data_IF_324253434441
#
_entry.id   IF_324253434441
#
_cell.length_a   1.000
_cell.length_b   1.000
_cell.length_c   1.000
_cell.angle_alpha   90.00
_cell.angle_beta   90.00
_cell.angle_gamma   90.00
#
_symmetry.space_group_name_H-M   'P 1'
#
loop_
_entity.id
_entity.type
_entity.pdbx_description
1 polymer ?
#
# COMPACT_ATOMS: atom_id res chain seq x y z
N UNK A 1 4.94 -8.05 24.60
CA UNK A 1 4.74 -9.34 23.93
C UNK A 1 3.57 -8.71 23.05
N UNK A 2 2.57 -8.66 23.69
CA UNK A 2 1.67 -7.86 22.37
C UNK A 2 1.58 -6.37 21.58
N UNK A 3 3.16 -5.66 21.72
CA UNK A 3 3.61 -5.01 21.41
C UNK A 3 4.60 -4.99 20.12
N UNK A 4 5.46 -6.25 20.25
CA UNK A 4 6.01 -6.87 19.68
C UNK A 4 5.21 -7.64 18.59
N UNK A 5 4.83 -8.19 18.80
CA UNK A 5 3.35 -8.71 17.57
C UNK A 5 2.95 -7.50 16.62
N UNK A 6 2.53 -6.81 17.12
CA UNK A 6 2.10 -5.96 16.52
C UNK A 6 2.90 -5.12 15.61
N UNK A 7 3.65 -4.71 16.46
CA UNK A 7 5.26 -4.32 15.71
C UNK A 7 5.57 -4.95 14.32
N UNK A 8 5.72 -6.74 14.50
CA UNK A 8 6.39 -7.34 13.34
C UNK A 8 5.07 -7.13 12.44
N UNK A 9 3.72 -7.50 12.69
CA UNK A 9 2.77 -7.55 12.26
C UNK A 9 3.17 -6.34 11.01
N UNK A 10 2.97 -5.52 11.44
CA UNK A 10 2.76 -3.96 10.10
C UNK A 10 4.81 -3.45 9.62
N UNK A 11 5.80 -4.44 10.66
CA UNK A 11 6.30 -4.50 9.79
C UNK A 11 6.38 -5.36 8.46
N UNK A 12 5.72 -6.38 8.63
CA UNK A 12 5.45 -7.21 7.71
C UNK A 12 4.32 -7.19 6.72
N UNK A 13 3.32 -6.18 7.04
CA UNK A 13 2.55 -5.37 6.05
C UNK A 13 3.35 -4.68 5.36
N UNK A 14 4.37 -4.05 5.88
CA UNK A 14 5.03 -2.78 5.28
C UNK A 14 6.09 -3.40 3.67
N UNK A 15 6.45 -4.44 4.45
CA UNK A 15 7.30 -5.51 3.54
C UNK A 15 6.78 -5.88 2.28
N UNK A 16 5.73 -6.46 2.58
CA UNK A 16 4.36 -6.96 1.06
C UNK A 16 4.01 -5.73 0.74
N UNK A 17 3.82 -4.79 1.21
CA UNK A 17 3.75 -3.88 0.34
C UNK A 17 4.56 -3.22 -0.76
N UNK A 18 6.22 -3.58 0.36
CA UNK A 18 7.10 -2.83 -0.86
C UNK A 18 7.67 -3.52 -1.91
N UNK A 19 7.18 -5.22 -1.56
CA UNK A 19 7.58 -6.44 -2.96
C UNK A 19 6.40 -6.05 -3.82
N UNK A 20 5.36 -5.69 -3.71
CA UNK A 20 3.99 -5.25 -4.62
C UNK A 20 3.90 -4.18 -5.22
N UNK A 21 4.80 -3.28 -4.79
CA UNK A 21 5.11 -2.02 -5.17
C UNK A 21 6.40 -2.42 -6.31
N UNK A 22 7.09 -2.77 -5.68
CA UNK A 22 8.27 -2.87 -7.28
C UNK A 22 7.48 -4.38 -8.30
N UNK A 23 6.50 -5.28 -7.76
CA UNK A 23 5.39 -6.16 -8.74
C UNK A 23 5.38 -5.17 -10.21
N UNK A 24 4.38 -4.17 -9.36
CA UNK A 24 3.53 -3.59 -9.81
C UNK A 24 4.85 -2.40 -10.53
N UNK A 25 5.63 -1.61 -10.49
CA UNK A 25 6.44 -1.01 -11.45
C UNK A 25 6.90 -1.54 -12.50
N UNK A 26 6.95 -2.98 -12.13
CA UNK A 26 7.72 -3.89 -13.39
C UNK A 26 6.59 -3.97 -14.50
N UNK A 27 5.20 -4.34 -14.47
CA UNK A 27 3.83 -4.26 -14.85
C UNK A 27 3.73 -3.07 -15.34
N UNK A 28 3.91 -2.05 -15.35
CA UNK A 28 3.70 -0.12 -15.43
C UNK A 28 4.46 -0.25 -16.36
N UNK A 29 5.57 -0.83 -16.58
CA UNK A 29 6.63 -0.32 -17.97
C UNK A 29 6.36 -1.25 -18.60
N UNK A 30 5.45 -2.60 -18.57
CA UNK A 30 5.07 -3.66 -19.81
C UNK A 30 3.76 -2.83 -20.47
N UNK A 31 2.89 -1.84 -19.65
CA UNK A 31 1.56 -1.48 -20.14
C UNK A 31 1.83 -1.24 -21.68
N UNK A 32 1.49 -1.62 -22.58
CA UNK A 32 1.15 -1.31 -23.90
C UNK A 32 1.72 -1.42 -25.32
N UNK A 33 3.01 -2.17 -24.37
CA UNK A 33 3.94 -2.36 -25.38
C UNK A 33 3.91 -3.57 -25.98
N UNK A 34 3.27 -4.57 -26.24
CA UNK A 34 3.17 -5.71 -26.85
C UNK A 34 2.04 -5.48 -27.54
N UNK A 35 2.33 -6.04 -28.88
CA UNK A 35 1.77 -5.86 -30.33
C UNK A 35 0.79 -6.93 -29.93
N UNK A 36 0.40 -8.07 -29.35
CA UNK A 36 -0.46 -8.43 -29.03
C UNK A 36 -1.80 -7.52 -28.11
N UNK A 37 -2.73 -7.57 -28.33
CA UNK A 37 -3.94 -7.29 -27.65
C UNK A 37 -4.06 -7.52 -26.14
N UNK A 38 -4.04 -9.29 -26.10
CA UNK A 38 -4.06 -10.03 -25.08
C UNK A 38 -3.02 -10.04 -24.11
N UNK A 39 -1.98 -10.00 -24.81
CA UNK A 39 -0.77 -9.53 -23.75
C UNK A 39 -0.90 -8.39 -22.98
N UNK A 40 -1.40 -7.16 -23.65
CA UNK A 40 -1.29 -6.20 -23.18
C UNK A 40 -2.65 -5.73 -22.14
N UNK A 41 -4.19 -6.49 -22.42
CA UNK A 41 -5.14 -6.49 -21.71
C UNK A 41 -4.74 -7.89 -20.20
N UNK A 42 -3.70 -8.55 -20.41
CA UNK A 42 -3.52 -9.51 -19.18
C UNK A 42 -2.24 -8.80 -18.37
N UNK A 43 -1.84 -8.21 -19.07
CA UNK A 43 -0.51 -6.63 -18.32
C UNK A 43 -1.65 -5.70 -17.57
N UNK A 44 -2.78 -5.62 -18.13
CA UNK A 44 -3.48 -4.41 -17.86
C UNK A 44 -3.99 -5.34 -16.00
N UNK A 45 -4.77 -6.32 -16.22
CA UNK A 45 -5.45 -7.39 -15.18
C UNK A 45 -4.13 -7.26 -14.23
N UNK A 46 -3.05 -7.64 -14.13
CA UNK A 46 -2.19 -7.53 -13.60
C UNK A 46 -1.71 -6.75 -12.98
N UNK A 47 -1.51 -5.79 -13.52
CA UNK A 47 -1.24 -4.69 -12.71
C UNK A 47 -2.36 -3.63 -12.14
N UNK A 48 -3.24 -3.94 -12.41
CA UNK A 48 -4.70 -3.48 -11.49
C UNK A 48 -4.81 -4.03 -10.28
N UNK A 49 -4.89 -5.33 -10.77
CA UNK A 49 -4.46 -6.12 -9.45
C UNK A 49 -3.95 -5.81 -8.24
N UNK A 50 -2.52 -5.97 -8.31
CA UNK A 50 -1.62 -4.77 -7.65
C UNK A 50 -1.94 -3.96 -6.90
N UNK A 51 -2.50 -3.18 -7.77
CA UNK A 51 -2.68 -1.71 -6.90
C UNK A 51 -3.61 -1.96 -6.31
N UNK A 52 -5.43 -2.71 -6.51
CA UNK A 52 -6.06 -3.12 -5.25
C UNK A 52 -5.56 -3.81 -4.25
N UNK A 53 -4.63 -4.63 -4.39
CA UNK A 53 -3.38 -5.38 -3.07
C UNK A 53 -2.96 -4.39 -2.03
N UNK A 54 -2.38 -4.04 -3.11
CA UNK A 54 -1.24 -2.39 -2.62
C UNK A 54 -2.67 -1.67 -1.17
N UNK A 55 -3.50 -1.41 -2.10
CA UNK A 55 -4.74 -0.48 -0.98
C UNK A 55 -5.37 -1.39 -0.23
N UNK A 56 -5.49 -2.39 -0.62
CA UNK A 56 -6.31 -3.58 0.79
C UNK A 56 -5.21 -3.80 1.83
N UNK A 57 -3.86 -3.77 1.68
CA UNK A 57 -2.32 -3.87 2.66
C UNK A 57 -2.11 -2.29 3.22
N UNK A 58 -2.86 -1.41 2.58
CA UNK A 58 -2.29 0.20 3.27
C UNK A 58 -3.76 0.28 3.97
N UNK A 59 -4.70 0.18 3.82
CA UNK A 59 -5.94 0.08 4.61
C UNK A 59 -6.06 -1.19 5.99
N UNK A 60 -5.08 -2.35 5.89
CA UNK A 60 -5.04 -3.05 7.00
C UNK A 60 -3.81 -2.15 8.13
N UNK A 61 -2.78 -1.80 7.24
CA UNK A 61 -1.52 -0.79 7.90
C UNK A 61 -2.59 0.40 8.45
N UNK A 62 -2.84 1.08 8.20
CA UNK A 62 -3.84 1.95 8.58
C UNK A 62 -4.70 1.54 10.12
N UNK A 63 -4.91 0.63 10.03
CA UNK A 63 -6.02 -0.11 11.44
C UNK A 63 -4.84 -0.39 12.72
N UNK A 64 -4.25 -0.78 12.00
CA UNK A 64 -2.56 -1.20 13.14
C UNK A 64 -1.91 0.06 13.90
N UNK A 65 -1.91 0.89 13.43
CA UNK A 65 -1.24 2.34 13.39
C UNK A 65 -1.92 1.78 14.86
N UNK A 66 -1.01 2.67 15.66
CA UNK A 66 -1.35 2.28 16.98
C UNK A 66 -1.96 3.93 17.31
N UNK A 67 -2.73 3.24 18.60
CA UNK A 67 -3.92 4.37 19.19
C UNK A 67 -2.67 5.96 19.73
N UNK A 68 -1.37 5.39 19.93
CA UNK A 68 -0.49 6.89 20.61
C UNK A 68 -0.67 7.87 19.40
N UNK A 69 -0.72 7.03 17.99
CA UNK A 69 -0.88 8.47 16.80
C UNK A 69 -2.58 9.51 17.03
N UNK A 70 -3.07 8.66 17.67
CA UNK A 70 -4.71 9.57 18.12
C UNK A 70 -4.25 9.88 19.46
N UNK A 71 -3.28 9.97 19.92
CA UNK A 71 -2.98 10.63 20.75
C UNK A 71 -1.79 11.83 20.90
N UNK A 72 -1.81 12.22 19.27
CA UNK A 72 -1.14 13.21 18.85
C UNK A 72 -1.87 14.50 19.31
N UNK A 73 -1.19 15.52 19.90
CA UNK A 73 -2.07 16.84 19.70
C UNK A 73 -3.00 17.15 18.33
N UNK A 74 -4.37 17.16 19.18
CA UNK A 74 -5.27 17.63 18.00
C UNK A 74 -4.68 18.77 17.30
N UNK A 75 -4.46 19.48 17.33
CA UNK A 75 -3.83 21.12 16.39
C UNK A 75 -2.80 20.02 15.64
N UNK A 76 -1.81 19.24 15.89
CA UNK A 76 -1.07 18.82 14.96
C UNK A 76 -1.75 17.73 13.87
N UNK A 77 -2.81 16.67 14.33
CA UNK A 77 -3.35 15.83 13.43
C UNK A 77 -4.61 16.60 12.81
N UNK A 78 -4.99 17.87 13.38
CA UNK A 78 -5.31 18.70 12.38
C UNK A 78 -5.11 19.59 11.18
N UNK A 79 -3.94 19.48 11.84
CA UNK A 79 -2.86 20.36 10.37
C UNK A 79 -2.53 19.35 9.41
N UNK A 80 -2.17 17.53 9.74
CA UNK A 80 -1.84 16.95 9.02
C UNK A 80 -2.90 16.43 8.03
N UNK A 81 -4.08 16.78 8.34
CA UNK A 81 -5.23 17.26 7.88
C UNK A 81 -5.73 17.77 7.24
N UNK A 82 -5.04 18.68 6.99
CA UNK A 82 -5.36 19.92 6.20
C UNK A 82 -4.53 20.22 5.19
N UNK A 83 -3.48 19.67 5.38
CA UNK A 83 -2.53 19.17 3.85
C UNK A 83 -2.46 17.88 3.29
N UNK A 84 -2.85 17.37 3.42
CA UNK A 84 -3.72 16.03 2.61
C UNK A 84 -2.98 15.08 3.44
N UNK A 85 -2.13 14.84 4.53
CA UNK A 85 -1.42 13.74 5.01
C UNK A 85 -2.40 12.52 6.24
#
# INVERSE_FOLDING_TARGET
MKEDYARGRRDGLRLALSILAAEESKWAVLLGESRSWRTNATREVRHKTLQVAQQRLRTALNRLTPKTDQAMDPEVASALDDIGL
#
